data_IF_986504030434
#
_entry.id   IF_986504030434
#
_cell.length_a   1.000
_cell.length_b   1.000
_cell.length_c   1.000
_cell.angle_alpha   90.00
_cell.angle_beta   90.00
_cell.angle_gamma   90.00
#
_symmetry.space_group_name_H-M   'P 1'
#
loop_
_entity.id
_entity.type
_entity.pdbx_description
1 polymer ?
#
# COMPACT_ATOMS: atom_id res chain seq x y z
N UNK A 1 -6.46 99.66 -11.23
CA UNK A 1 -6.15 99.14 -11.68
C UNK A 1 -6.49 97.68 -10.89
N UNK A 2 -7.46 96.59 -11.52
CA UNK A 2 -8.21 95.78 -11.12
C UNK A 2 -7.66 94.62 -11.00
N UNK A 3 -6.95 93.98 -10.92
CA UNK A 3 -6.92 92.16 -11.02
C UNK A 3 -8.14 91.52 -10.96
N UNK A 4 -8.62 90.65 -11.57
CA UNK A 4 -9.58 89.88 -11.99
C UNK A 4 -9.47 88.66 -11.03
N UNK A 5 -10.52 87.56 -10.72
CA UNK A 5 -10.65 86.36 -9.55
C UNK A 5 -11.43 85.69 -10.07
N UNK A 6 -10.03 84.60 -11.35
CA UNK A 6 -11.40 83.23 -11.14
C UNK A 6 -11.27 82.16 -10.51
N UNK A 7 -12.70 82.12 -10.09
CA UNK A 7 -12.83 80.69 -9.34
C UNK A 7 -13.35 79.75 -10.16
N UNK A 8 -12.04 78.86 -9.67
CA UNK A 8 -12.19 77.28 -10.24
C UNK A 8 -13.03 76.41 -9.07
N UNK A 9 -14.16 76.06 -10.01
CA UNK A 9 -15.07 75.19 -9.44
C UNK A 9 -14.60 73.67 -9.57
N UNK A 10 -13.82 73.03 -8.84
CA UNK A 10 -13.98 71.26 -8.59
C UNK A 10 -14.86 70.92 -8.35
N UNK A 11 -15.57 70.01 -9.85
CA UNK A 11 -16.51 69.13 -9.08
C UNK A 11 -15.83 67.69 -8.69
N UNK A 12 -16.08 67.27 -7.58
CA UNK A 12 -15.90 66.10 -7.00
C UNK A 12 -16.65 65.26 -7.13
N UNK A 13 -16.46 64.13 -8.27
CA UNK A 13 -17.29 62.93 -8.50
C UNK A 13 -16.77 61.95 -7.65
N UNK A 14 -17.75 61.55 -6.48
CA UNK A 14 -17.72 60.14 -6.15
C UNK A 14 -17.99 58.83 -6.65
N UNK A 15 -17.41 57.93 -7.18
CA UNK A 15 -17.35 56.96 -7.18
C UNK A 15 -17.90 55.54 -6.25
N UNK A 16 -18.69 55.54 -5.97
CA UNK A 16 -19.28 54.52 -5.45
C UNK A 16 -18.74 52.95 -5.64
N UNK A 17 -17.56 52.74 -5.24
CA UNK A 17 -17.45 51.08 -5.69
C UNK A 17 -18.16 50.10 -4.85
N UNK A 18 -19.05 49.50 -5.48
CA UNK A 18 -19.97 48.74 -5.11
C UNK A 18 -18.75 47.39 -4.95
N UNK A 19 -18.16 47.01 -3.43
CA UNK A 19 -17.70 45.36 -3.38
C UNK A 19 -19.01 44.44 -3.03
N UNK A 20 -19.17 43.58 -4.28
CA UNK A 20 -20.15 42.33 -4.02
C UNK A 20 -19.25 41.14 -3.49
N UNK A 21 -19.29 41.33 -2.14
CA UNK A 21 -19.02 40.15 -1.61
C UNK A 21 -19.95 38.64 -2.00
N UNK A 22 -19.20 38.47 -2.49
CA UNK A 22 -19.54 36.80 -3.26
C UNK A 22 -19.09 35.89 -1.95
N UNK A 23 -20.05 35.53 -0.97
CA UNK A 23 -19.49 34.37 -0.08
C UNK A 23 -19.25 33.13 -0.70
N UNK A 24 -18.04 32.74 -1.39
CA UNK A 24 -18.09 31.24 -2.04
C UNK A 24 -18.50 30.71 -0.28
N UNK A 25 -20.32 30.22 -1.21
CA UNK A 25 -19.89 28.36 -0.58
C UNK A 25 -19.31 27.77 -0.89
N UNK A 26 -18.11 26.97 -0.31
CA UNK A 26 -17.83 25.78 -0.80
C UNK A 26 -18.44 24.65 -0.66
N UNK A 27 -19.35 23.98 -1.34
CA UNK A 27 -19.66 22.93 -1.63
C UNK A 27 -18.93 21.56 -0.62
N UNK A 28 -20.13 21.08 -0.06
CA UNK A 28 -19.32 19.78 0.60
C UNK A 28 -19.08 18.95 -0.06
N UNK A 29 -17.32 18.54 -0.64
CA UNK A 29 -16.82 17.51 -1.77
C UNK A 29 -17.74 16.33 -0.95
N UNK A 30 -18.94 15.65 -1.67
CA UNK A 30 -19.10 14.10 -1.56
C UNK A 30 -17.62 13.24 -1.67
N UNK A 31 -17.49 13.17 -0.48
CA UNK A 31 -16.73 11.75 -0.60
C UNK A 31 -17.07 10.70 -1.78
N UNK A 32 -15.89 10.50 -2.20
CA UNK A 32 -14.99 9.51 -3.33
C UNK A 32 -15.83 8.18 -3.19
N UNK A 33 -16.53 8.05 -3.79
CA UNK A 33 -17.46 6.78 -3.71
C UNK A 33 -16.23 5.55 -3.53
N UNK A 34 -16.08 4.70 -2.90
CA UNK A 34 -14.93 3.52 -2.54
C UNK A 34 -14.82 2.86 -3.97
N UNK A 35 -13.44 2.94 -4.40
CA UNK A 35 -13.12 2.08 -4.99
C UNK A 35 -14.08 0.85 -5.64
N UNK A 36 -14.73 0.87 -6.84
CA UNK A 36 -15.33 -0.54 -7.00
C UNK A 36 -14.49 -1.75 -7.22
N UNK A 37 -14.39 -3.10 -6.23
CA UNK A 37 -13.90 -4.40 -6.47
C UNK A 37 -14.14 -4.62 -7.79
N UNK A 38 -13.05 -5.39 -8.57
CA UNK A 38 -13.00 -5.38 -9.86
C UNK A 38 -14.02 -7.50 -10.07
N UNK A 39 -15.08 -7.38 -10.82
CA UNK A 39 -15.74 -8.52 -10.73
C UNK A 39 -14.86 -10.17 -10.33
N UNK A 40 -15.21 -10.82 -9.88
CA UNK A 40 -15.01 -12.22 -9.96
C UNK A 40 -15.01 -13.20 -10.80
N UNK A 41 -14.15 -13.25 -11.60
CA UNK A 41 -13.84 -14.68 -12.44
C UNK A 41 -13.74 -15.72 -12.42
N UNK A 42 -14.45 -16.24 -13.16
CA UNK A 42 -14.42 -17.93 -12.72
C UNK A 42 -13.74 -18.73 -13.92
N UNK A 43 -12.52 -19.35 -13.53
CA UNK A 43 -11.29 -19.57 -14.16
C UNK A 43 -11.23 -21.25 -14.50
N UNK A 44 -12.19 -22.06 -13.55
CA UNK A 44 -12.16 -23.49 -13.07
C UNK A 44 -12.79 -23.64 -11.90
N UNK A 45 -12.58 -25.03 -11.39
CA UNK A 45 -12.92 -25.27 -10.28
C UNK A 45 -12.61 -24.82 -9.18
N UNK A 46 -11.63 -24.58 -8.86
CA UNK A 46 -11.05 -24.13 -7.74
C UNK A 46 -9.65 -22.68 -8.09
N UNK A 47 -10.33 -22.34 -9.59
CA UNK A 47 -9.37 -20.87 -9.65
C UNK A 47 -9.92 -19.99 -9.95
N UNK A 48 -9.94 -18.50 -9.71
CA UNK A 48 -10.74 -17.08 -9.55
C UNK A 48 -9.57 -16.61 -10.43
N UNK A 49 -10.44 -15.28 -10.72
CA UNK A 49 -9.07 -13.95 -10.85
C UNK A 49 -10.42 -12.90 -10.69
N UNK A 50 -9.14 -11.99 -9.71
CA UNK A 50 -9.79 -10.80 -9.71
C UNK A 50 -9.29 -9.54 -10.10
N UNK A 51 -9.68 -8.91 -10.61
CA UNK A 51 -8.86 -7.96 -11.11
C UNK A 51 -7.12 -8.09 -12.49
N UNK A 52 -6.56 -8.13 -11.84
CA UNK A 52 -4.98 -9.13 -12.06
C UNK A 52 -4.47 -10.43 -11.22
N UNK A 53 -5.55 -10.39 -10.30
CA UNK A 53 -4.90 -11.30 -9.29
C UNK A 53 -5.07 -12.42 -9.79
N UNK A 54 -4.54 -13.83 -9.57
CA UNK A 54 -4.98 -15.59 -9.92
C UNK A 54 -5.15 -15.88 -8.02
N UNK A 55 -6.17 -16.27 -8.21
CA UNK A 55 -6.87 -17.38 -7.08
C UNK A 55 -6.78 -18.25 -7.22
N UNK A 56 -6.06 -19.55 -6.30
CA UNK A 56 -6.20 -20.98 -6.43
C UNK A 56 -6.74 -21.22 -5.10
N UNK A 57 -8.05 -21.30 -4.87
CA UNK A 57 -8.98 -21.52 -3.80
C UNK A 57 -8.26 -22.73 -3.16
N UNK A 58 -8.00 -23.98 -3.76
CA UNK A 58 -7.85 -25.41 -2.93
C UNK A 58 -6.12 -25.39 -3.06
N UNK A 59 -5.44 -24.59 -3.33
CA UNK A 59 -3.95 -24.26 -3.11
C UNK A 59 -4.01 -23.20 -1.77
N UNK A 60 -5.23 -22.27 -1.67
CA UNK A 60 -5.19 -21.22 -0.49
C UNK A 60 -3.95 -20.36 -0.85
N UNK A 61 -3.81 -20.21 -2.56
CA UNK A 61 -2.74 -19.07 -2.91
C UNK A 61 -3.54 -18.47 -3.81
N UNK A 62 -2.79 -16.78 -3.26
CA UNK A 62 -3.23 -15.95 -4.38
C UNK A 62 -1.44 -15.44 -5.10
N UNK A 63 -2.20 -15.27 -6.49
CA UNK A 63 -0.96 -14.78 -7.17
C UNK A 63 -0.67 -13.43 -7.58
N UNK A 64 0.02 -12.18 -7.85
CA UNK A 64 -0.09 -10.75 -8.23
C UNK A 64 1.15 -10.84 -9.16
N UNK A 65 1.16 -10.45 -10.46
CA UNK A 65 2.20 -9.68 -11.14
C UNK A 65 3.06 -8.55 -10.46
N UNK A 66 4.38 -8.03 -10.18
CA UNK A 66 4.73 -6.70 -9.50
C UNK A 66 5.90 -6.71 -10.70
N UNK A 67 6.45 -5.45 -9.99
CA UNK A 67 8.32 -5.44 -10.37
C UNK A 67 8.54 -5.01 -9.33
N UNK A 68 10.09 -5.42 -9.32
CA UNK A 68 10.93 -4.93 -8.36
C UNK A 68 11.69 -3.95 -8.35
N UNK A 69 11.43 -2.95 -7.29
CA UNK A 69 11.58 -1.61 -7.52
C UNK A 69 13.25 -1.23 -6.98
N UNK A 70 14.06 -0.14 -7.67
CA UNK A 70 15.51 0.08 -7.47
C UNK A 70 15.11 1.12 -5.93
N UNK A 71 15.42 0.59 -5.13
CA UNK A 71 15.11 0.91 -3.34
C UNK A 71 16.46 1.02 -2.57
N UNK A 72 16.74 2.20 -2.08
CA UNK A 72 18.05 1.94 -1.13
C UNK A 72 17.57 1.40 0.55
N UNK A 73 16.32 1.58 0.48
CA UNK A 73 15.72 1.20 2.31
C UNK A 73 14.28 1.20 1.83
N UNK A 74 14.62 -0.12 2.57
CA UNK A 74 12.53 -1.23 2.73
C UNK A 74 12.10 -0.77 4.39
N UNK A 75 10.78 -0.41 3.91
CA UNK A 75 9.69 -0.55 5.12
C UNK A 75 8.77 -1.68 4.67
N UNK A 76 8.87 -1.72 3.59
CA UNK A 76 7.41 -2.46 3.27
C UNK A 76 8.09 -2.86 1.83
N UNK A 77 7.69 -4.77 1.93
CA UNK A 77 7.92 -5.64 1.19
C UNK A 77 6.92 -5.36 -0.13
N UNK A 78 5.40 -4.70 -0.55
CA UNK A 78 4.98 -4.89 -1.13
C UNK A 78 4.09 -3.72 -0.69
N UNK A 79 3.93 -2.76 -2.26
CA UNK A 79 3.14 -1.53 -2.87
C UNK A 79 2.04 -1.79 -3.49
N UNK A 80 1.02 -0.90 -3.81
CA UNK A 80 0.26 -1.09 -5.00
C UNK A 80 1.18 -0.10 -6.24
N UNK A 81 0.34 -0.09 -7.40
CA UNK A 81 0.73 0.86 -8.37
C UNK A 81 0.44 1.98 -7.89
N UNK A 82 1.51 3.52 -7.79
CA UNK A 82 0.75 4.35 -7.85
C UNK A 82 0.68 4.91 -6.38
N UNK A 83 1.02 3.69 -5.53
CA UNK A 83 1.14 3.76 -3.83
C UNK A 83 2.17 4.63 -3.55
N UNK A 84 1.88 5.91 -2.37
CA UNK A 84 2.69 6.47 -2.26
C UNK A 84 3.95 6.31 -1.53
N UNK A 85 4.34 4.80 -1.09
CA UNK A 85 5.26 4.07 -0.23
C UNK A 85 6.28 3.72 -1.43
N UNK A 86 6.18 3.42 -2.74
CA UNK A 86 6.77 2.50 -3.42
C UNK A 86 8.78 3.29 -3.17
N UNK A 87 8.55 4.41 -2.75
CA UNK A 87 10.36 4.38 -2.66
C UNK A 87 10.84 3.89 -1.34
N UNK A 88 10.22 3.15 -0.86
CA UNK A 88 10.52 2.12 0.13
C UNK A 88 9.86 0.95 0.52
N UNK A 89 9.41 0.65 -0.82
CA UNK A 89 8.79 -0.58 -1.01
C UNK A 89 9.52 -1.45 -1.83
N UNK A 90 10.00 -2.94 -1.31
CA UNK A 90 10.70 -3.84 -2.70
C UNK A 90 10.25 -3.86 -3.75
N UNK A 91 8.85 -4.53 -3.54
CA UNK A 91 8.11 -4.37 -5.28
C UNK A 91 7.02 -3.40 -5.08
N UNK A 92 6.74 -2.78 -6.64
CA UNK A 92 5.28 -2.89 -6.88
C UNK A 92 4.31 -3.88 -7.80
N UNK A 93 3.05 -4.13 -7.08
CA UNK A 93 2.45 -5.04 -7.71
C UNK A 93 1.70 -4.29 -8.11
N UNK A 94 1.03 -5.26 -9.29
CA UNK A 94 -0.35 -4.58 -10.12
C UNK A 94 -1.52 -4.60 -9.96
N UNK A 95 -1.62 -4.43 -8.38
CA UNK A 95 -3.31 -4.53 -8.10
C UNK A 95 -3.35 -2.99 -7.26
N UNK A 96 -4.32 -2.85 -6.90
CA UNK A 96 -5.09 -2.32 -5.72
C UNK A 96 -5.20 -2.65 -4.28
N UNK A 97 -5.27 -2.11 -2.80
CA UNK A 97 -5.13 -2.80 -1.80
C UNK A 97 -6.52 -3.52 -1.22
N UNK A 98 -7.54 -2.68 -2.28
CA UNK A 98 -8.81 -3.35 -1.88
C UNK A 98 -9.36 -4.87 -2.64
N UNK A 99 -8.39 -4.85 -3.88
CA UNK A 99 -8.89 -6.02 -4.64
C UNK A 99 -7.99 -7.23 -3.83
N UNK A 100 -6.36 -6.55 -3.68
CA UNK A 100 -5.61 -7.64 -3.07
C UNK A 100 -5.98 -8.07 -1.66
N UNK A 101 -6.68 -7.51 -0.46
CA UNK A 101 -7.30 -8.02 -0.02
C UNK A 101 -8.47 -8.49 0.03
N UNK A 102 -9.23 -8.01 -0.63
CA UNK A 102 -10.33 -8.98 -1.38
C UNK A 102 -9.92 -10.34 -1.62
N UNK A 103 -9.28 -10.94 -2.54
CA UNK A 103 -8.27 -12.02 -3.02
C UNK A 103 -7.72 -12.87 -1.31
N UNK A 104 -7.49 -12.34 -0.67
CA UNK A 104 -7.00 -12.66 0.47
C UNK A 104 -8.22 -13.54 0.96
N UNK A 105 -8.85 -12.91 1.29
CA UNK A 105 -10.27 -13.72 1.90
C UNK A 105 -10.91 -14.62 1.02
N UNK A 106 -11.06 -14.81 -0.66
CA UNK A 106 -11.17 -15.72 -0.87
C UNK A 106 -10.51 -17.29 -0.88
N UNK A 107 -8.84 -17.03 0.17
CA UNK A 107 -8.49 -18.01 0.36
C UNK A 107 -8.43 -18.55 1.89
N UNK A 108 -9.43 -17.78 2.70
CA UNK A 108 -9.95 -18.22 3.84
C UNK A 108 -8.47 -17.28 4.67
N UNK A 109 -8.36 -16.28 4.25
CA UNK A 109 -7.77 -15.65 5.69
C UNK A 109 -8.75 -14.78 6.64
N UNK A 110 -8.63 -14.51 7.69
CA UNK A 110 -9.93 -13.82 8.37
C UNK A 110 -9.17 -12.89 8.98
N UNK A 111 -9.92 -11.88 9.24
CA UNK A 111 -9.83 -10.67 10.05
C UNK A 111 -9.62 -11.11 11.57
N UNK A 112 -10.74 -11.93 11.59
CA UNK A 112 -11.03 -12.07 13.47
C UNK A 112 -9.75 -12.25 13.71
N UNK A 113 -9.18 -12.86 13.57
CA UNK A 113 -7.47 -13.37 14.53
C UNK A 113 -6.78 -12.29 14.79
N UNK A 114 -6.64 -11.18 14.23
CA UNK A 114 -6.01 -10.37 13.85
C UNK A 114 -5.71 -9.32 15.10
N UNK A 115 -4.82 -8.65 15.24
CA UNK A 115 -4.17 -7.57 15.98
C UNK A 115 -3.28 -6.62 14.87
N UNK A 116 -4.04 -5.13 14.64
CA UNK A 116 -3.38 -4.53 13.79
C UNK A 116 -2.66 -3.65 14.42
N UNK A 117 -1.34 -3.11 14.44
CA UNK A 117 -0.95 -1.98 14.96
C UNK A 117 -1.18 -1.36 14.94
N UNK A 118 -1.05 -0.23 16.07
CA UNK A 118 -1.91 0.84 16.48
C UNK A 118 -0.94 2.17 15.89
N UNK A 119 0.25 2.09 15.07
CA UNK A 119 0.89 3.04 15.20
C UNK A 119 2.19 2.65 14.34
N UNK A 120 3.13 3.60 13.80
CA UNK A 120 4.27 3.12 12.59
C UNK A 120 5.14 3.00 14.21
N UNK A 121 5.97 1.98 13.89
CA UNK A 121 7.12 1.35 14.58
C UNK A 121 6.28 0.42 16.17
N UNK A 122 5.12 0.16 16.34
CA UNK A 122 4.54 -0.01 17.17
C UNK A 122 5.37 -1.45 17.80
N UNK A 123 5.91 -1.41 19.04
CA UNK A 123 6.78 -1.71 19.93
C UNK A 123 5.93 -3.57 20.42
N UNK A 124 4.17 -3.64 19.84
CA UNK A 124 3.73 -5.00 20.12
C UNK A 124 3.51 -5.57 18.57
N UNK A 125 4.11 -7.09 18.46
CA UNK A 125 3.77 -7.39 17.12
C UNK A 125 2.64 -7.68 16.54
N UNK A 126 2.28 -7.42 15.56
CA UNK A 126 1.10 -7.70 14.55
C UNK A 126 0.61 -9.71 15.01
N UNK A 127 -0.38 -9.90 15.10
CA UNK A 127 -0.99 -11.20 14.80
C UNK A 127 -1.91 -10.78 13.84
N UNK A 128 -2.21 -12.25 13.45
CA UNK A 128 -3.49 -12.77 12.91
C UNK A 128 -3.37 -14.16 11.66
N UNK A 129 -4.28 -14.70 11.21
CA UNK A 129 -3.89 -16.24 10.32
C UNK A 129 -2.43 -15.89 9.57
N UNK A 130 -2.04 -17.12 9.81
CA UNK A 130 -0.26 -17.09 9.28
C UNK A 130 -0.59 -17.20 7.64
N UNK A 131 0.54 -16.71 6.77
CA UNK A 131 0.84 -17.27 5.69
C UNK A 131 2.61 -17.21 5.40
N UNK A 132 2.50 -17.24 4.39
CA UNK A 132 3.83 -17.67 2.96
C UNK A 132 3.95 -16.51 2.41
N UNK A 133 5.39 -15.88 2.04
CA UNK A 133 5.58 -15.22 1.07
C UNK A 133 6.52 -15.68 0.01
N UNK A 134 6.14 -16.02 -1.47
CA UNK A 134 7.09 -16.43 -2.19
C UNK A 134 7.18 -14.96 -3.11
N UNK A 135 8.20 -15.23 -3.86
CA UNK A 135 8.30 -14.75 -5.25
C UNK A 135 8.85 -15.45 -6.38
N UNK A 136 8.02 -15.51 -7.36
CA UNK A 136 8.25 -16.17 -8.30
C UNK A 136 9.23 -15.64 -9.90
N UNK A 137 9.92 -15.82 -10.53
CA UNK A 137 10.35 -15.16 -11.39
C UNK A 137 10.84 -16.01 -12.45
N UNK A 138 11.56 -15.47 -13.87
CA UNK A 138 11.77 -16.32 -14.99
C UNK A 138 10.78 -17.23 -15.89
N UNK A 139 11.14 -17.85 -17.15
CA UNK A 139 10.17 -18.85 -17.54
C UNK A 139 10.99 -20.11 -17.36
N UNK A 140 9.80 -20.71 -17.91
CA UNK A 140 10.15 -22.29 -17.40
C UNK A 140 11.42 -22.63 -18.92
N UNK A 141 12.02 -23.78 -18.54
CA UNK A 141 12.28 -24.55 -17.57
C UNK A 141 13.36 -23.39 -16.31
N UNK A 142 13.44 -22.39 -16.50
CA UNK A 142 14.53 -21.45 -15.78
C UNK A 142 13.48 -21.28 -14.44
N UNK A 143 12.88 -21.22 -14.43
CA UNK A 143 11.54 -20.72 -13.13
C UNK A 143 11.95 -21.23 -12.19
N UNK A 144 12.15 -19.86 -11.10
CA UNK A 144 12.48 -19.72 -9.87
C UNK A 144 11.56 -19.54 -8.93
N UNK A 145 11.55 -20.26 -8.08
CA UNK A 145 10.82 -19.54 -6.67
C UNK A 145 11.12 -19.92 -4.99
N UNK A 146 11.03 -18.58 -4.41
CA UNK A 146 12.13 -18.85 -3.26
C UNK A 146 11.22 -17.80 -2.36
N UNK A 147 11.15 -18.13 -0.65
CA UNK A 147 11.10 -17.65 0.04
C UNK A 147 11.52 -15.96 -0.12
N UNK A 148 10.11 -15.13 0.48
CA UNK A 148 10.75 -13.79 0.66
C UNK A 148 11.76 -13.18 1.12
N UNK A 149 11.54 -13.72 2.27
CA UNK A 149 12.60 -13.73 3.58
C UNK A 149 13.78 -13.98 2.79
N UNK A 150 14.40 -14.74 1.79
CA UNK A 150 15.17 -14.67 1.48
C UNK A 150 16.37 -13.63 -0.27
N UNK A 151 14.79 -12.84 -0.19
CA UNK A 151 15.46 -11.28 -0.74
C UNK A 151 15.42 -10.45 0.44
N UNK A 152 15.29 -10.23 1.41
CA UNK A 152 15.18 -9.22 2.82
C UNK A 152 16.97 -9.63 3.34
N UNK A 153 17.51 -8.32 3.01
CA UNK A 153 18.68 -9.05 3.92
C UNK A 153 19.46 -7.78 4.87
N UNK A 154 19.65 -8.49 5.89
CA UNK A 154 19.95 -7.56 6.76
C UNK A 154 21.26 -7.21 7.15
N UNK A 155 21.31 -6.10 6.58
CA UNK A 155 23.30 -4.77 6.49
C UNK A 155 23.83 -5.71 7.93
N UNK A 156 23.39 -5.08 8.72
CA UNK A 156 24.40 -5.66 10.05
C UNK A 156 24.88 -6.55 10.16
N UNK A 157 24.15 -7.83 10.09
CA UNK A 157 24.83 -9.14 10.44
C UNK A 157 24.67 -9.87 9.00
N UNK A 158 24.47 -9.37 7.97
CA UNK A 158 24.43 -10.21 6.71
C UNK A 158 23.78 -10.97 6.61
N UNK A 159 22.98 -11.43 7.34
CA UNK A 159 21.90 -12.87 6.75
C UNK A 159 20.75 -12.16 6.25
N UNK A 160 20.11 -13.18 5.85
CA UNK A 160 18.64 -12.76 5.55
C UNK A 160 17.91 -13.13 6.74
N UNK A 161 16.49 -12.39 6.40
CA UNK A 161 15.23 -12.91 7.83
C UNK A 161 15.25 -14.11 8.10
N UNK A 162 15.24 -14.81 9.03
CA UNK A 162 14.51 -15.98 9.31
C UNK A 162 13.50 -16.42 8.57
N UNK A 163 13.09 -17.23 8.23
CA UNK A 163 12.18 -17.72 7.51
C UNK A 163 11.01 -18.17 8.38
N UNK A 164 9.44 -17.66 8.33
CA UNK A 164 8.41 -18.05 9.34
C UNK A 164 7.08 -17.86 8.87
N UNK A 165 6.13 -17.62 9.53
CA UNK A 165 4.95 -17.14 8.96
C UNK A 165 5.13 -15.81 9.28
N UNK A 166 4.42 -15.02 8.12
CA UNK A 166 3.92 -13.97 8.05
C UNK A 166 2.45 -13.63 8.86
N UNK A 167 2.01 -12.47 8.88
CA UNK A 167 0.15 -12.78 9.20
C UNK A 167 -0.55 -11.73 8.63
N UNK A 168 -1.96 -12.28 8.58
CA UNK A 168 -3.12 -11.61 7.60
C UNK A 168 -3.39 -10.46 9.07
N UNK A 169 -3.21 -9.30 8.56
CA UNK A 169 -3.94 -8.49 9.62
C UNK A 169 -5.10 -7.69 9.10
N UNK A 170 -5.22 -7.74 7.68
CA UNK A 170 -6.42 -7.01 7.03
C UNK A 170 -6.54 -5.83 7.17
N UNK A 171 -5.07 -4.71 7.45
CA UNK A 171 -5.46 -3.60 7.73
C UNK A 171 -6.32 -2.81 8.76
N UNK A 172 -5.94 -1.45 8.82
CA UNK A 172 -7.42 -0.93 9.88
C UNK A 172 -8.05 -0.03 8.64
N UNK A 173 -9.15 1.09 9.14
CA UNK A 173 -9.86 2.09 8.83
C UNK A 173 -10.16 3.03 9.31
N UNK A 174 -9.89 4.08 8.82
CA UNK A 174 -9.90 5.53 9.37
C UNK A 174 -11.36 5.46 9.88
N UNK A 175 -11.35 6.46 10.84
CA UNK A 175 -12.63 7.10 11.51
C UNK A 175 -13.54 7.61 10.24
N UNK A 176 -13.10 7.93 9.11
CA UNK A 176 -14.12 8.79 8.54
C UNK A 176 -14.26 7.75 7.53
N UNK A 177 -13.83 6.55 7.66
CA UNK A 177 -14.65 5.19 6.86
C UNK A 177 -13.46 4.94 5.66
N UNK A 178 -12.40 5.73 5.31
CA UNK A 178 -11.47 5.20 4.43
C UNK A 178 -10.18 3.81 4.76
N UNK A 179 -10.01 3.37 3.70
CA UNK A 179 -9.56 1.64 4.02
C UNK A 179 -7.43 2.41 3.81
N UNK A 180 -6.94 2.02 5.05
CA UNK A 180 -5.69 2.49 5.39
C UNK A 180 -4.52 1.94 4.27
N UNK A 181 -4.75 0.97 3.90
CA UNK A 181 -4.19 0.09 3.15
C UNK A 181 -4.08 0.84 1.76
N UNK A 182 -5.06 1.12 1.38
CA UNK A 182 -5.53 1.44 0.29
C UNK A 182 -4.98 3.22 0.11
N UNK A 183 -5.17 3.89 0.96
CA UNK A 183 -4.28 5.54 1.03
C UNK A 183 -3.34 5.46 1.26
N UNK A 184 -2.50 4.26 1.47
CA UNK A 184 -0.99 4.44 2.13
C UNK A 184 -0.24 3.34 0.86
N UNK A 185 -1.23 2.76 -0.30
CA UNK A 185 -0.72 1.74 -0.90
C UNK A 185 -0.10 0.57 -0.48
N UNK A 186 0.00 0.52 0.78
CA UNK A 186 1.04 -0.82 1.32
C UNK A 186 0.32 -1.71 1.23
N UNK A 187 0.49 -2.92 0.61
CA UNK A 187 0.12 -4.51 0.79
C UNK A 187 0.73 -5.28 1.86
N UNK A 188 2.10 -5.31 2.13
CA UNK A 188 3.01 -6.24 2.84
C UNK A 188 4.13 -5.23 3.64
N UNK A 189 3.92 -5.80 4.51
CA UNK A 189 5.00 -4.85 5.41
C UNK A 189 5.91 -5.76 6.64
N UNK A 190 7.01 -5.30 6.95
CA UNK A 190 7.95 -5.74 7.91
C UNK A 190 8.58 -4.58 8.99
N UNK A 191 7.80 -3.45 8.63
CA UNK A 191 8.05 -2.57 10.27
C UNK A 191 6.24 -2.36 10.42
N UNK A 192 6.26 -2.92 11.72
CA UNK A 192 4.91 -2.59 12.07
C UNK A 192 4.24 -1.19 12.11
N UNK A 193 3.14 -1.51 11.67
CA UNK A 193 2.50 0.13 10.73
C UNK A 193 0.66 -0.42 10.80
N UNK A 194 -0.05 0.15 10.95
CA UNK A 194 -1.41 0.29 10.72
C UNK A 194 -1.85 -0.38 9.36
N UNK A 195 -0.95 0.34 8.64
CA UNK A 195 -1.46 -0.02 7.30
C UNK A 195 -1.40 -1.11 6.35
N UNK A 196 -0.25 -1.81 6.57
CA UNK A 196 -0.14 -3.18 5.80
C UNK A 196 -1.43 -4.28 5.91
N UNK A 197 -1.35 -5.04 4.91
CA UNK A 197 -2.54 -6.09 4.85
C UNK A 197 -2.01 -7.17 5.73
N UNK A 198 -0.60 -7.59 5.21
CA UNK A 198 0.52 -8.64 5.62
C UNK A 198 0.95 -8.39 6.35
N UNK A 199 1.62 -8.66 7.64
CA UNK A 199 3.01 -8.22 8.12
C UNK A 199 3.73 -9.02 8.73
N UNK A 200 5.42 -8.81 8.92
CA UNK A 200 5.96 -9.81 9.33
C UNK A 200 6.41 -9.68 10.98
N UNK A 201 5.69 -10.34 11.70
CA UNK A 201 5.50 -10.22 13.47
C UNK A 201 6.86 -10.31 14.18
N UNK A 202 8.08 -10.78 12.89
CA UNK A 202 9.43 -10.49 13.90
C UNK A 202 10.09 -9.78 13.60
N UNK A 203 10.28 -9.10 11.92
CA UNK A 203 11.24 -8.16 11.85
C UNK A 203 11.10 -6.76 11.81
N UNK A 204 9.87 -6.25 12.21
CA UNK A 204 9.46 -4.80 11.92
C UNK A 204 9.36 -4.55 13.95
N UNK A 205 10.42 -4.90 14.65
CA UNK A 205 10.62 -4.28 15.88
C UNK A 205 11.93 -2.91 15.68
N UNK A 206 11.30 -2.07 16.93
CA UNK A 206 12.17 -0.78 16.72
C UNK A 206 13.71 -0.98 16.63
N UNK A 207 14.36 -0.13 15.86
CA UNK A 207 15.76 -0.95 15.84
C UNK A 207 15.93 -1.41 14.19
N UNK A 208 15.05 -2.66 13.66
CA UNK A 208 15.31 -2.94 12.53
C UNK A 208 15.27 -2.05 11.11
N UNK A 209 14.53 -0.61 11.36
CA UNK A 209 14.90 0.31 10.24
C UNK A 209 16.29 0.64 9.98
N UNK A 210 15.85 0.87 8.29
CA UNK A 210 17.42 0.90 7.68
C UNK A 210 18.55 0.07 7.36
N UNK A 211 17.83 -0.85 8.30
CA UNK A 211 18.97 -2.11 8.18
C UNK A 211 18.37 -3.48 6.99
N UNK A 212 17.24 -3.18 6.88
CA UNK A 212 16.82 -4.37 5.86
C UNK A 212 16.82 -3.97 4.34
N UNK A 213 17.39 -4.74 3.27
CA UNK A 213 17.27 -4.16 1.85
C UNK A 213 17.35 -5.10 1.14
N UNK A 214 16.96 -4.96 0.02
CA UNK A 214 16.34 -6.22 -1.34
C UNK A 214 17.93 -6.74 -1.58
N UNK A 215 17.79 -8.31 -1.77
CA UNK A 215 18.97 -8.54 -2.08
C UNK A 215 19.14 -8.75 -3.87
N UNK A 216 19.75 -7.05 -4.02
CA UNK A 216 19.78 -7.27 -5.69
C UNK A 216 20.91 -8.39 -6.57
N UNK A 217 21.72 -9.09 -5.65
CA UNK A 217 22.54 -10.00 -6.19
C UNK A 217 21.42 -11.54 -6.67
N UNK A 218 21.00 -11.67 -5.60
CA UNK A 218 19.66 -12.49 -6.30
C UNK A 218 18.78 -11.76 -6.99
N UNK A 219 18.12 -10.61 -6.84
CA UNK A 219 16.71 -10.59 -7.95
C UNK A 219 17.08 -8.75 -8.32
N UNK A 220 17.44 -8.78 -8.87
CA UNK A 220 17.62 -7.35 -10.15
C UNK A 220 16.74 -6.56 -9.75
N UNK A 221 16.54 -5.50 -9.76
CA UNK A 221 15.49 -4.02 -9.61
C UNK A 221 15.27 -4.05 -11.23
N UNK A 222 13.79 -3.81 -11.86
CA UNK A 222 13.34 -4.16 -12.88
C UNK A 222 13.14 -5.15 -13.13
N UNK A 223 13.42 -6.54 -12.19
CA UNK A 223 12.71 -7.52 -12.73
C UNK A 223 11.29 -8.25 -12.59
N UNK A 224 10.60 -8.21 -13.23
CA UNK A 224 8.96 -9.06 -13.37
C UNK A 224 9.18 -10.46 -12.68
N UNK A 225 8.17 -10.16 -11.75
CA UNK A 225 8.01 -11.12 -10.61
C UNK A 225 6.31 -11.34 -10.48
N UNK A 226 6.04 -12.95 -9.87
CA UNK A 226 4.53 -13.01 -9.39
C UNK A 226 5.03 -13.04 -7.64
N UNK A 227 4.36 -12.15 -7.01
CA UNK A 227 4.41 -12.04 -5.42
C UNK A 227 3.39 -13.34 -5.07
N UNK A 228 3.25 -14.18 -4.49
CA UNK A 228 2.61 -15.09 -3.99
C UNK A 228 2.17 -15.31 -2.34
N UNK A 229 0.66 -15.17 -2.31
CA UNK A 229 0.67 -15.30 -1.32
C UNK A 229 0.62 -16.83 -0.74
N UNK A 230 0.31 -17.75 0.01
CA UNK A 230 -0.43 -18.75 0.68
C UNK A 230 -0.72 -18.89 1.85
N UNK A 231 -1.98 -19.02 2.11
CA UNK A 231 -2.53 -19.25 3.86
C UNK A 231 -2.22 -20.38 4.03
N UNK A 232 -1.73 -20.54 5.40
CA UNK A 232 -1.56 -21.31 6.13
C UNK A 232 -2.54 -22.06 7.19
N UNK A 233 -2.61 -23.13 7.77
CA UNK A 233 -3.58 -23.26 8.90
C UNK A 233 -3.73 -22.94 10.14
N UNK A 234 -4.92 -22.25 10.22
CA UNK A 234 -4.69 -21.78 11.85
C UNK A 234 -4.45 -22.91 12.66
N UNK A 235 -3.94 -22.70 13.68
CA UNK A 235 -3.31 -23.62 14.77
C UNK A 235 -4.43 -23.21 15.87
#
# INVERSE_FOLDING_TARGET
MTPCSVANRFLLTTCAVWIAGGTLFAQPQNPASPPAVPPVERLGENRLRIGHIQVDVAAREVAVTGQVNDVQFLEWVANTAGGLKAYESAITADTDAITFNTALLLIGLDKAHARVPTQHFDPVPPRGDPAELWIEWGEAPQRKRVRIEQLLLNKRTNTTLPEGPWVYTGSTFLADGRYMAELDGVLIGFVHSPAPIIENPGAGAVGAFGSIVWNKELLAPGTTVNLIVKALPVQ
#
